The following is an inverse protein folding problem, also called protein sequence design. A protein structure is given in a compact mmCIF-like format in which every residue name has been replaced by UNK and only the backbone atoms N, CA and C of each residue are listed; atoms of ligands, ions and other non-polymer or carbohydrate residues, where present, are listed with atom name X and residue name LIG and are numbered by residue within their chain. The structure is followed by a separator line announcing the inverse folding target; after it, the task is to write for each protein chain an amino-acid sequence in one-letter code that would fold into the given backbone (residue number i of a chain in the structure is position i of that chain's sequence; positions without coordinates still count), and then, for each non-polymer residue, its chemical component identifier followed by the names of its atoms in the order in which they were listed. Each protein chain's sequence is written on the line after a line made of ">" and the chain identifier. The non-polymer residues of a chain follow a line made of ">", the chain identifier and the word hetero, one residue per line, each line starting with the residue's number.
data_IF_518044067022
#
_entry.id   IF_518044067022
#
_cell.length_a   1.000
_cell.length_b   1.000
_cell.length_c   1.000
_cell.angle_alpha   90.00
_cell.angle_beta   90.00
_cell.angle_gamma   90.00
#
_symmetry.space_group_name_H-M   'P 1'
#
loop_
_entity.id
_entity.type
_entity.pdbx_description
1 polymer ?
#
# COMPACT_ATOMS: atom_id res chain seq x y z
N UNK A 1 18.97 14.26 3.64
CA UNK A 1 18.33 13.23 3.04
C UNK A 1 16.85 13.67 2.08
N UNK A 2 16.52 13.25 1.04
CA UNK A 2 15.27 13.58 1.00
C UNK A 2 13.99 12.62 0.62
N UNK A 3 14.45 11.37 1.21
CA UNK A 3 13.16 9.72 0.76
C UNK A 3 13.76 8.94 2.25
N UNK A 4 13.03 8.47 2.67
CA UNK A 4 12.89 7.06 3.87
C UNK A 4 12.41 6.29 2.78
N UNK A 5 13.28 5.09 2.23
CA UNK A 5 12.76 3.78 1.88
C UNK A 5 12.26 3.03 3.26
N UNK A 6 10.93 2.87 3.05
CA UNK A 6 10.51 1.88 4.96
C UNK A 6 10.18 0.83 4.29
N UNK A 7 11.05 -0.13 5.31
CA UNK A 7 10.67 -2.01 5.33
C UNK A 7 9.77 -1.93 6.45
N UNK A 8 8.66 -2.67 6.35
CA UNK A 8 8.25 -3.34 7.48
C UNK A 8 8.65 -4.73 7.56
N UNK A 9 8.96 -5.63 8.31
CA UNK A 9 9.42 -6.93 8.42
C UNK A 9 9.31 -7.84 9.78
N UNK A 10 9.09 -9.33 9.71
CA UNK A 10 8.88 -10.26 10.59
C UNK A 10 8.93 -11.19 10.46
N UNK A 11 10.28 -11.82 10.64
CA UNK A 11 11.04 -13.14 10.61
C UNK A 11 11.03 -13.51 9.05
N UNK A 12 11.76 -12.08 8.17
CA UNK A 12 11.99 -12.90 6.74
C UNK A 12 13.60 -12.17 7.00
N UNK A 13 14.82 -12.27 7.55
CA UNK A 13 15.36 -11.89 7.54
C UNK A 13 16.29 -12.38 6.60
N UNK A 14 16.42 -13.40 5.19
CA UNK A 14 17.22 -13.66 3.78
C UNK A 14 16.45 -12.60 3.04
N UNK A 15 15.05 -12.75 3.03
CA UNK A 15 14.71 -11.82 2.37
C UNK A 15 15.29 -9.98 2.25
N UNK A 16 15.10 -9.89 3.98
CA UNK A 16 15.23 -8.16 3.97
C UNK A 16 16.84 -8.04 3.71
N UNK A 17 17.45 -9.23 3.26
CA UNK A 17 19.17 -9.35 3.54
C UNK A 17 19.52 -8.98 1.61
N UNK A 18 18.59 -9.41 0.62
CA UNK A 18 18.15 -9.06 -0.66
C UNK A 18 17.74 -7.71 -0.84
N UNK A 19 17.01 -7.01 0.09
CA UNK A 19 16.70 -5.65 0.09
C UNK A 19 17.60 -4.66 0.72
N UNK A 20 18.29 -4.79 1.18
CA UNK A 20 19.58 -4.63 1.50
C UNK A 20 20.82 -4.65 0.55
N UNK A 21 21.01 -5.57 -0.26
CA UNK A 21 21.87 -5.47 -1.35
C UNK A 21 21.47 -4.62 -2.46
N UNK A 22 20.20 -4.34 -2.83
CA UNK A 22 19.16 -3.54 -3.82
C UNK A 22 19.61 -2.13 -3.39
N UNK A 23 19.83 -1.76 -2.18
CA UNK A 23 19.66 -0.55 -1.66
C UNK A 23 21.19 -0.41 -1.51
N UNK A 24 21.98 -0.72 -1.30
CA UNK A 24 23.50 -0.48 -1.55
C UNK A 24 24.21 -0.34 -3.11
N UNK A 25 23.13 -0.98 -4.16
CA UNK A 25 23.57 -0.61 -5.12
C UNK A 25 23.02 0.93 -5.86
N UNK A 26 21.89 1.40 -5.13
CA UNK A 26 21.27 2.83 -6.06
C UNK A 26 22.30 3.93 -6.03
N UNK A 27 22.21 4.48 -7.65
CA UNK A 27 23.35 5.16 -8.24
C UNK A 27 23.09 6.64 -7.21
N UNK A 28 21.64 7.03 -6.99
CA UNK A 28 21.91 7.90 -5.94
C UNK A 28 21.79 7.60 -4.34
N UNK A 29 22.13 8.48 -3.26
CA UNK A 29 22.05 8.17 -2.13
C UNK A 29 21.65 9.18 -1.45
N UNK A 30 21.09 9.77 -2.16
CA UNK A 30 19.60 10.86 -1.44
C UNK A 30 18.63 10.41 -0.50
N UNK A 31 18.87 9.11 0.43
CA UNK A 31 17.95 8.83 0.99
C UNK A 31 18.10 7.74 2.27
N UNK A 32 17.50 7.58 2.84
CA UNK A 32 17.88 6.33 4.43
C UNK A 32 16.58 5.28 3.99
N UNK A 33 17.05 4.36 4.88
CA UNK A 33 16.87 3.33 4.81
C UNK A 33 15.76 3.20 6.51
N UNK A 34 14.60 3.27 6.22
CA UNK A 34 14.01 2.92 7.88
C UNK A 34 13.30 1.51 7.84
N UNK A 35 13.97 0.49 8.72
CA UNK A 35 13.23 -0.66 9.13
C UNK A 35 13.06 -0.59 10.49
N UNK A 36 11.28 -1.29 10.16
CA UNK A 36 10.70 -1.33 11.43
C UNK A 36 9.98 -2.74 11.43
N UNK A 37 10.65 -3.73 12.62
CA UNK A 37 10.83 -5.06 12.93
C UNK A 37 9.53 -5.07 13.67
N UNK A 38 8.42 -6.12 13.56
CA UNK A 38 7.55 -6.25 14.15
C UNK A 38 7.42 -7.16 14.47
N UNK A 39 8.19 -7.47 15.88
CA UNK A 39 8.68 -8.43 16.78
C UNK A 39 9.86 -10.06 15.75
N UNK A 40 9.92 -9.47 15.17
CA UNK A 40 11.32 -11.02 14.98
C UNK A 40 11.58 -11.73 15.88
N UNK A 41 11.93 -13.01 15.66
CA UNK A 41 12.70 -13.57 16.20
C UNK A 41 13.51 -14.75 15.66
N UNK A 42 14.08 -14.45 14.22
CA UNK A 42 15.01 -15.10 13.91
C UNK A 42 16.26 -14.36 13.83
N UNK A 43 16.52 -13.22 14.25
CA UNK A 43 17.94 -12.70 14.43
C UNK A 43 17.87 -11.45 13.24
N UNK A 44 16.63 -11.06 12.91
CA UNK A 44 16.73 -10.15 12.09
C UNK A 44 17.41 -8.84 12.62
N UNK A 45 17.80 -8.54 13.74
CA UNK A 45 18.43 -7.67 14.73
C UNK A 45 19.47 -7.56 14.32
N UNK A 46 20.51 -8.57 14.17
CA UNK A 46 21.72 -9.02 14.56
C UNK A 46 22.25 -8.68 12.92
N UNK A 47 21.66 -8.99 12.04
CA UNK A 47 21.65 -8.83 10.26
C UNK A 47 22.01 -7.31 10.29
N UNK A 48 20.83 -6.76 10.56
CA UNK A 48 20.72 -5.04 10.39
C UNK A 48 21.86 -4.43 11.19
N UNK A 49 21.92 -4.57 12.87
CA UNK A 49 23.21 -3.81 13.40
C UNK A 49 24.78 -4.34 12.61
N UNK A 50 24.68 -5.67 11.82
CA UNK A 50 25.95 -6.00 10.89
C UNK A 50 25.84 -4.98 9.84
N UNK A 51 24.65 -4.42 9.03
CA UNK A 51 24.32 -3.70 7.99
C UNK A 51 24.85 -2.14 8.30
N UNK A 52 24.12 -1.76 9.91
CA UNK A 52 24.49 -0.17 10.07
C UNK A 52 26.08 -0.31 10.24
N UNK A 53 27.02 -1.36 10.69
CA UNK A 53 28.47 -1.49 11.14
C UNK A 53 29.47 -0.93 9.95
N UNK A 54 28.79 -1.82 8.85
CA UNK A 54 29.33 -1.95 7.62
C UNK A 54 29.16 -0.08 7.15
N UNK A 55 27.95 0.67 7.37
CA UNK A 55 28.42 1.95 7.18
C UNK A 55 27.90 2.05 5.43
N UNK A 56 27.59 1.76 4.59
CA UNK A 56 27.40 1.97 3.30
C UNK A 56 26.24 2.72 3.17
N UNK A 57 25.22 2.84 3.48
CA UNK A 57 23.91 3.25 3.70
C UNK A 57 23.21 3.79 5.05
N UNK A 58 22.73 4.81 5.24
CA UNK A 58 22.31 5.13 6.36
C UNK A 58 21.18 4.65 6.42
N UNK A 59 20.73 3.43 7.95
CA UNK A 59 20.23 2.58 8.19
C UNK A 59 19.48 3.27 9.58
N UNK A 60 18.37 3.26 9.54
CA UNK A 60 17.60 3.18 10.74
C UNK A 60 16.83 2.27 11.20
N UNK A 61 17.29 1.09 12.49
CA UNK A 61 16.33 0.26 12.64
C UNK A 61 15.10 0.51 14.12
N UNK A 62 14.22 0.12 13.74
CA UNK A 62 13.12 0.07 15.50
C UNK A 62 12.54 -1.29 15.17
N UNK A 63 12.27 -1.53 16.66
CA UNK A 63 11.75 -2.97 17.08
C UNK A 63 10.66 -2.54 17.45
N UNK A 64 9.22 -3.19 17.51
CA UNK A 64 8.23 -3.06 17.90
C UNK A 64 7.80 -4.49 18.55
N UNK A 65 6.57 -4.77 19.24
CA UNK A 65 6.22 -6.08 19.55
C UNK A 65 5.00 -6.08 18.29
N UNK A 66 4.68 -7.15 17.89
CA UNK A 66 4.35 -7.68 16.58
C UNK A 66 2.99 -7.44 16.64
N UNK A 67 2.22 -6.30 15.79
CA UNK A 67 0.77 -6.01 15.92
C UNK A 67 0.59 -5.80 14.21
N UNK A 68 1.01 -6.42 13.27
CA UNK A 68 0.83 -6.47 11.68
C UNK A 68 1.26 -5.13 11.21
N UNK A 69 1.38 -5.99 9.72
CA UNK A 69 2.44 -4.40 8.71
C UNK A 69 1.66 -3.12 8.88
N UNK A 70 0.48 -2.78 9.12
CA UNK A 70 -0.28 -1.41 9.10
C UNK A 70 0.27 -0.87 10.28
N UNK A 71 0.23 -1.38 11.51
CA UNK A 71 0.60 -0.56 12.77
C UNK A 71 2.17 -0.06 12.16
N UNK A 72 3.17 -1.79 11.78
CA UNK A 72 4.26 -1.11 11.59
C UNK A 72 4.69 0.18 10.49
N UNK A 73 3.65 0.24 9.71
CA UNK A 73 3.97 1.40 8.24
C UNK A 73 3.26 2.58 9.47
N UNK A 74 2.47 2.56 10.04
CA UNK A 74 2.17 3.98 10.62
C UNK A 74 3.23 4.24 11.29
N UNK A 75 3.82 3.30 12.38
CA UNK A 75 5.12 3.39 13.19
C UNK A 75 6.21 3.88 12.34
N UNK A 76 6.65 3.30 11.14
CA UNK A 76 7.90 4.46 10.02
C UNK A 76 7.71 5.08 9.62
N UNK A 77 6.16 5.84 8.96
CA UNK A 77 5.26 7.05 8.75
C UNK A 77 5.81 8.19 9.94
N UNK A 78 5.11 7.61 11.17
CA UNK A 78 5.90 8.47 12.81
C UNK A 78 6.89 8.65 12.91
N UNK A 79 8.28 8.22 12.83
CA UNK A 79 9.52 8.36 12.40
C UNK A 79 9.46 8.60 11.49
N UNK A 80 9.04 8.90 9.97
CA UNK A 80 9.76 9.30 9.28
C UNK A 80 10.01 11.11 10.00
N UNK A 81 11.35 11.10 9.16
CA UNK A 81 11.33 12.94 9.15
C UNK A 81 11.50 13.48 7.64
N UNK A 82 12.10 12.71 6.63
CA UNK A 82 12.48 13.27 5.35
C UNK A 82 10.85 13.45 4.48
N UNK A 83 11.44 14.75 2.97
CA UNK A 83 9.92 14.75 2.44
C UNK A 83 9.32 13.84 1.84
N UNK A 84 9.99 12.37 1.58
CA UNK A 84 9.15 11.94 0.64
C UNK A 84 9.34 10.31 1.78
N UNK A 85 8.32 9.32 1.54
CA UNK A 85 8.21 8.11 1.93
C UNK A 85 8.05 6.66 0.89
N UNK A 86 8.92 5.89 0.94
CA UNK A 86 8.63 4.87 -0.19
C UNK A 86 8.23 3.50 0.55
N UNK A 87 7.32 2.72 0.58
CA UNK A 87 7.41 1.31 1.04
C UNK A 87 8.03 0.79 0.57
N UNK A 88 8.82 -0.02 0.71
CA UNK A 88 9.16 -1.17 0.12
C UNK A 88 9.13 -2.57 0.94
N UNK A 89 8.09 -3.69 0.13
CA UNK A 89 8.58 -4.51 1.04
C UNK A 89 9.75 -5.69 1.33
N UNK A 90 9.54 -6.42 2.56
CA UNK A 90 10.78 -7.21 2.72
C UNK A 90 11.23 -8.13 2.12
N UNK A 91 10.34 -8.52 1.28
CA UNK A 91 10.73 -9.22 0.10
C UNK A 91 10.95 -9.04 -1.23
N UNK A 92 10.90 -7.65 -1.47
CA UNK A 92 11.30 -6.89 -2.74
C UNK A 92 12.36 -6.15 -2.69
N UNK A 93 12.51 -5.96 -4.31
CA UNK A 93 13.71 -5.57 -4.17
C UNK A 93 14.00 -4.22 -4.98
N UNK A 94 14.50 -2.95 -5.02
CA UNK A 94 14.65 -2.29 -5.74
C UNK A 94 15.38 -2.28 -7.69
N UNK A 95 15.24 -1.39 -8.55
CA UNK A 95 16.24 -1.69 -9.46
C UNK A 95 17.70 -0.32 -9.20
N UNK A 96 18.61 -0.61 -9.85
CA UNK A 96 19.70 0.26 -9.34
C UNK A 96 18.95 2.03 -9.79
N UNK A 97 18.34 2.02 -10.11
CA UNK A 97 18.12 3.90 -10.32
C UNK A 97 17.13 4.13 -9.74
N UNK A 98 16.12 3.41 -8.84
CA UNK A 98 15.00 3.75 -8.70
C UNK A 98 14.69 5.12 -7.59
N UNK A 99 15.81 4.74 -6.73
CA UNK A 99 15.52 6.52 -6.44
C UNK A 99 15.85 8.21 -6.97
N UNK A 100 16.81 7.67 -8.26
CA UNK A 100 17.09 8.70 -8.91
C UNK A 100 15.73 8.96 -9.61
N UNK A 101 15.09 8.07 -10.35
CA UNK A 101 14.25 7.81 -11.55
C UNK A 101 12.41 8.53 -10.27
N UNK A 102 12.25 7.72 -9.42
CA UNK A 102 11.71 8.23 -8.71
C UNK A 102 11.60 10.16 -7.64
N UNK A 103 12.88 10.44 -7.38
CA UNK A 103 12.77 11.71 -7.44
C UNK A 103 12.75 12.89 -8.55
N UNK A 104 13.54 12.28 -9.70
CA UNK A 104 13.34 12.98 -10.79
C UNK A 104 11.90 12.97 -11.34
N UNK A 105 10.92 12.24 -11.23
CA UNK A 105 9.75 12.01 -11.97
C UNK A 105 8.86 12.93 -10.65
N UNK A 106 9.45 12.45 -9.11
CA UNK A 106 8.34 13.68 -8.36
C UNK A 106 8.75 15.37 -8.62
N UNK A 107 10.05 15.69 -8.95
CA UNK A 107 10.27 17.22 -9.22
C UNK A 107 9.70 17.67 -10.35
N UNK A 108 9.41 16.76 -11.47
CA UNK A 108 9.68 17.19 -12.74
C UNK A 108 7.79 17.60 -12.61
N UNK A 109 7.00 16.33 -12.02
CA UNK A 109 5.53 16.72 -11.72
C UNK A 109 5.17 18.10 -10.97
N UNK A 110 5.92 17.95 -9.74
CA UNK A 110 5.94 19.52 -8.93
C UNK A 110 5.81 20.37 -9.69
N UNK A 111 7.24 20.80 -10.69
CA UNK A 111 7.40 22.00 -11.47
C UNK A 111 6.66 22.04 -12.80
N UNK A 112 5.90 20.91 -13.19
CA UNK A 112 5.17 21.01 -14.40
C UNK A 112 3.63 20.68 -14.30
N UNK A 113 3.18 20.30 -13.83
CA UNK A 113 1.64 20.19 -13.58
C UNK A 113 0.80 21.22 -12.60
N UNK A 114 -0.15 21.69 -13.09
CA UNK A 114 -0.89 23.24 -13.08
C UNK A 114 -2.11 22.56 -12.79
N UNK A 115 -2.93 21.31 -12.25
CA UNK A 115 -3.91 20.85 -11.99
C UNK A 115 -4.69 21.36 -10.86
N UNK A 116 -5.74 21.14 -10.24
CA UNK A 116 -6.40 21.79 -9.09
C UNK A 116 -5.93 21.10 -7.34
N UNK A 117 -5.82 19.58 -8.15
CA UNK A 117 -4.82 19.10 -6.06
C UNK A 117 -3.54 19.03 -6.77
N UNK A 118 -2.70 19.52 -5.65
CA UNK A 118 -1.19 19.10 -5.48
C UNK A 118 -0.65 17.90 -5.79
N UNK A 119 0.46 17.64 -6.44
CA UNK A 119 1.22 16.51 -6.67
C UNK A 119 1.15 15.78 -4.80
N UNK A 120 1.14 14.41 -4.92
CA UNK A 120 1.15 14.02 -3.25
C UNK A 120 2.21 12.76 -3.54
N UNK A 121 2.81 12.35 -4.51
CA UNK A 121 3.73 11.56 -4.31
C UNK A 121 3.91 11.00 -6.35
N UNK A 122 4.31 10.03 -6.10
CA UNK A 122 4.96 8.74 -7.45
C UNK A 122 4.20 7.69 -7.27
N UNK A 123 3.15 7.28 -8.84
CA UNK A 123 2.94 5.71 -8.84
C UNK A 123 3.79 5.34 -9.64
N UNK A 124 4.24 4.06 -9.92
CA UNK A 124 5.32 3.24 -10.78
C UNK A 124 4.64 1.81 -10.85
N UNK A 125 5.60 1.18 -11.61
CA UNK A 125 5.16 -0.11 -11.83
C UNK A 125 6.02 -1.06 -10.88
N UNK A 126 5.44 -2.03 -10.52
CA UNK A 126 6.11 -3.53 -9.73
C UNK A 126 6.40 -4.45 -10.79
N UNK A 127 7.49 -5.18 -11.09
CA UNK A 127 7.47 -6.13 -11.84
C UNK A 127 8.09 -7.51 -11.50
N UNK A 128 7.54 -8.76 -12.43
CA UNK A 128 8.39 -9.95 -11.88
C UNK A 128 9.91 -9.76 -12.47
N UNK A 129 10.17 -9.10 -12.90
CA UNK A 129 11.94 -9.01 -13.55
C UNK A 129 11.66 -7.27 -14.30
N UNK A 130 13.12 -7.12 -13.82
CA UNK A 130 13.14 -5.49 -14.59
C UNK A 130 12.62 -5.09 -15.85
N UNK A 131 12.06 -5.63 -16.42
CA UNK A 131 11.11 -6.00 -18.05
C UNK A 131 9.99 -6.47 -18.50
N UNK A 132 9.67 -6.75 -16.80
CA UNK A 132 8.38 -7.85 -16.81
C UNK A 132 7.19 -6.75 -16.00
N UNK A 133 6.42 -6.79 -16.09
CA UNK A 133 5.11 -6.06 -15.24
C UNK A 133 4.74 -6.97 -14.41
N UNK A 134 4.46 -6.91 -13.53
CA UNK A 134 4.08 -7.63 -12.01
C UNK A 134 2.35 -7.55 -12.23
N UNK A 135 1.54 -8.31 -13.54
CA UNK A 135 0.04 -8.10 -13.13
C UNK A 135 -0.35 -7.71 -14.39
N UNK A 136 -1.58 -7.58 -14.74
CA UNK A 136 -2.44 -6.57 -15.96
C UNK A 136 -1.49 -6.16 -16.71
N UNK A 137 -1.68 -5.36 -17.05
CA UNK A 137 -1.60 -4.63 -18.12
C UNK A 137 -0.32 -2.92 -17.80
N UNK A 138 -0.19 -1.69 -18.99
CA UNK A 138 1.02 -1.32 -18.60
C UNK A 138 -0.49 0.40 -18.19
N UNK A 139 0.44 1.03 -17.82
CA UNK A 139 -1.08 2.64 -17.01
C UNK A 139 -1.34 2.95 -18.67
N UNK A 140 -2.44 3.58 -18.31
CA UNK A 140 -3.19 4.50 -18.92
C UNK A 140 -2.01 5.93 -19.54
N UNK A 141 -2.11 6.12 -20.59
CA UNK A 141 -1.41 7.35 -21.27
C UNK A 141 -2.09 8.54 -20.25
N UNK A 142 -1.06 8.97 -19.63
CA UNK A 142 -1.33 9.98 -18.91
C UNK A 142 -0.11 10.20 -17.71
N UNK A 143 0.17 11.72 -17.57
CA UNK A 143 1.37 11.85 -16.87
C UNK A 143 0.83 12.19 -15.41
N UNK A 144 -0.28 12.52 -15.01
CA UNK A 144 -0.68 12.87 -13.42
C UNK A 144 -2.19 11.60 -13.74
N UNK A 145 -2.12 11.18 -12.04
CA UNK A 145 -3.72 10.54 -11.93
C UNK A 145 -3.78 10.38 -10.39
N UNK A 146 -4.74 10.05 -9.80
CA UNK A 146 -5.10 9.51 -8.98
C UNK A 146 -4.64 8.01 -8.77
N UNK A 147 -4.69 7.19 -7.78
CA UNK A 147 -4.28 5.83 -7.86
C UNK A 147 -5.96 5.27 -8.33
N UNK A 148 -6.30 5.33 -7.45
CA UNK A 148 -7.98 4.99 -8.05
C UNK A 148 -8.39 5.07 -9.72
N UNK A 149 -8.03 6.41 -10.05
CA UNK A 149 -8.22 6.71 -11.18
C UNK A 149 -7.41 5.72 -12.41
N UNK A 150 -6.45 5.70 -12.24
CA UNK A 150 -5.73 4.62 -12.70
C UNK A 150 -6.18 3.25 -13.11
N UNK A 151 -7.48 2.47 -12.25
CA UNK A 151 -7.79 1.10 -12.23
C UNK A 151 -9.03 1.67 -12.67
N UNK A 152 -9.94 2.67 -12.78
CA UNK A 152 -10.68 3.36 -13.47
C UNK A 152 -10.71 3.12 -15.13
N UNK A 153 -9.41 3.45 -15.14
CA UNK A 153 -9.16 3.58 -16.54
C UNK A 153 -8.77 2.46 -16.92
N UNK A 154 -8.70 1.47 -16.57
CA UNK A 154 -8.43 -0.04 -17.03
C UNK A 154 -7.10 -0.63 -16.88
N UNK A 155 -6.52 0.28 -15.57
CA UNK A 155 -5.22 -0.45 -15.29
C UNK A 155 -5.51 -1.57 -14.54
N UNK A 156 -4.20 -2.70 -14.54
CA UNK A 156 -4.37 -3.75 -13.41
C UNK A 156 -2.92 -4.50 -13.35
N UNK A 157 -2.60 -4.59 -11.80
CA UNK A 157 -1.35 -4.86 -11.48
C UNK A 157 -0.93 -4.37 -10.24
N UNK A 158 0.02 -4.46 -10.05
CA UNK A 158 1.00 -4.22 -8.69
C UNK A 158 1.93 -2.91 -8.88
N UNK A 159 1.32 -1.51 -7.84
CA UNK A 159 2.51 -0.27 -8.30
C UNK A 159 3.44 -0.07 -6.84
N UNK A 160 4.36 0.42 -7.15
CA UNK A 160 5.13 1.05 -6.55
C UNK A 160 4.80 2.20 -5.66
N UNK A 161 4.74 2.97 -4.99
CA UNK A 161 4.05 4.19 -4.39
C UNK A 161 5.33 4.62 -3.62
N UNK A 162 5.33 5.97 -3.76
CA UNK A 162 6.07 6.98 -2.85
C UNK A 162 5.05 7.99 -2.83
N UNK A 163 5.09 8.35 -1.44
CA UNK A 163 4.50 9.55 -0.91
C UNK A 163 5.21 10.78 -0.19
N UNK A 164 4.51 11.80 -0.53
CA UNK A 164 5.19 12.94 0.89
C UNK A 164 4.76 12.70 1.93
N UNK A 165 5.53 12.54 2.63
CA UNK A 165 5.14 12.29 4.44
C UNK A 165 4.40 12.99 5.03
N UNK A 166 4.19 13.73 4.63
CA UNK A 166 3.44 14.58 5.67
C UNK A 166 1.61 14.52 5.11
N UNK A 167 1.21 13.79 3.48
CA UNK A 167 0.57 13.26 2.92
C UNK A 167 -0.02 11.88 4.16
N UNK A 168 1.02 11.13 4.35
CA UNK A 168 0.45 9.59 4.93
C UNK A 168 0.61 10.29 6.50
N UNK A 169 0.86 11.19 6.72
CA UNK A 169 0.78 11.44 8.17
C UNK A 169 -0.58 11.92 8.93
N UNK A 170 -1.29 12.43 7.94
CA UNK A 170 -3.08 12.66 7.57
C UNK A 170 -4.08 11.92 8.14
N UNK A 171 -2.73 10.42 7.18
CA UNK A 171 -4.08 8.86 6.62
C UNK A 171 -3.65 7.88 7.28
N UNK A 172 -3.25 7.98 8.69
CA UNK A 172 -2.55 6.20 9.35
C UNK A 172 -3.73 5.31 9.18
N UNK A 173 -2.87 3.93 8.88
CA UNK A 173 -3.90 2.57 8.71
C UNK A 173 -4.61 3.03 10.16
N UNK A 174 -6.12 2.90 10.30
CA UNK A 174 -6.92 2.65 11.35
C UNK A 174 -6.17 1.26 12.21
N UNK A 175 -6.22 1.56 13.59
CA UNK A 175 -5.72 0.61 14.12
C UNK A 175 -6.89 -0.23 15.20
N UNK A 176 -7.24 -1.62 14.70
CA UNK A 176 -8.50 -2.03 15.13
C UNK A 176 -7.76 -3.17 16.37
N UNK A 177 -8.57 -3.33 17.35
CA UNK A 177 -8.27 -4.39 18.39
C UNK A 177 -8.51 -5.26 17.95
N UNK A 178 -7.64 -6.69 18.18
CA UNK A 178 -7.92 -7.68 17.89
C UNK A 178 -7.48 -8.40 16.44
N UNK A 179 -7.58 -6.92 15.47
CA UNK A 179 -7.17 -7.20 14.15
C UNK A 179 -5.78 -6.74 13.57
N UNK A 180 -5.33 -7.46 12.67
CA UNK A 180 -3.76 -6.80 12.58
C UNK A 180 -3.81 -6.83 10.87
N UNK A 181 -4.72 -6.56 10.27
CA UNK A 181 -4.40 -6.18 8.57
C UNK A 181 -5.98 -5.63 8.21
N UNK A 182 -5.24 -4.01 7.48
CA UNK A 182 -6.62 -3.62 7.05
C UNK A 182 -5.64 -3.50 5.50
N UNK A 183 -6.85 -3.32 4.55
CA UNK A 183 -6.59 -3.26 2.79
C UNK A 183 -6.13 -1.96 2.41
N UNK A 184 -4.77 -2.07 2.03
CA UNK A 184 -3.97 -0.43 1.95
C UNK A 184 -4.62 0.63 1.00
N UNK A 185 -5.50 -0.16 0.17
CA UNK A 185 -6.31 0.64 -0.52
C UNK A 185 -7.31 1.55 0.33
N UNK A 186 -7.56 1.30 1.51
CA UNK A 186 -8.23 2.63 2.26
C UNK A 186 -7.54 3.99 2.64
N UNK A 187 -6.10 3.48 3.02
CA UNK A 187 -5.69 4.87 2.88
C UNK A 187 -5.28 5.47 2.00
N UNK A 188 -5.56 4.91 0.64
CA UNK A 188 -5.04 5.36 -0.58
C UNK A 188 -6.43 6.17 -1.30
N UNK A 189 -7.46 5.87 -1.03
CA UNK A 189 -8.44 6.17 -1.52
C UNK A 189 -8.58 7.66 -0.60
N UNK A 190 -8.78 7.96 0.31
CA UNK A 190 -8.18 8.79 0.84
C UNK A 190 -7.28 9.83 0.34
N UNK A 191 -6.03 9.47 0.24
CA UNK A 191 -5.16 10.42 -0.47
C UNK A 191 -5.56 10.14 -1.79
N UNK A 192 -6.08 10.22 -2.31
CA UNK A 192 -6.66 10.36 -3.92
C UNK A 192 -7.86 11.51 -3.62
N UNK A 193 -8.52 11.67 -2.73
CA UNK A 193 -9.19 12.67 -2.06
C UNK A 193 -8.47 14.22 -2.30
N UNK A 194 -7.16 14.11 -1.87
CA UNK A 194 -6.67 15.32 -1.15
C UNK A 194 -4.82 15.35 -2.82
N UNK A 195 -4.68 14.89 -2.92
CA UNK A 195 -3.54 14.93 -3.95
C UNK A 195 -4.09 13.82 -5.73
N UNK A 196 -3.03 14.10 -6.12
CA UNK A 196 -2.74 12.78 -7.39
C UNK A 196 -1.14 12.77 -7.64
N UNK A 197 -0.99 11.56 -8.10
CA UNK A 197 0.14 11.23 -7.83
C UNK A 197 1.08 11.19 -9.58
N UNK A 198 2.46 11.91 -9.75
CA UNK A 198 3.21 11.43 -11.19
C UNK A 198 3.09 10.04 -11.03
N UNK A 199 2.62 9.72 -12.63
CA UNK A 199 2.91 8.27 -13.19
C UNK A 199 4.01 8.12 -14.11
N UNK A 200 5.08 7.49 -13.31
CA UNK A 200 5.72 6.65 -13.74
C UNK A 200 6.12 5.53 -14.58
N UNK A 201 6.14 5.68 -15.77
CA UNK A 201 5.59 4.04 -16.65
C UNK A 201 6.87 3.08 -17.23
N UNK A 202 7.42 3.38 -15.86
CA UNK A 202 8.93 2.17 -15.73
C UNK A 202 8.79 1.23 -14.16
N UNK A 203 9.45 0.10 -14.56
CA UNK A 203 9.30 -0.59 -13.18
C UNK A 203 10.60 -0.30 -12.50
N UNK A 204 9.92 -0.30 -11.03
CA UNK A 204 10.91 0.98 -10.06
C UNK A 204 10.91 -0.70 -8.81
N UNK A 205 10.38 -1.56 -8.63
CA UNK A 205 10.36 -2.81 -7.48
C UNK A 205 10.38 -4.29 -8.74
N UNK A 206 11.00 -4.74 -7.79
CA UNK A 206 10.99 -6.21 -8.49
C UNK A 206 10.20 -7.04 -7.07
N UNK A 207 9.25 -7.73 -7.32
CA UNK A 207 8.80 -8.86 -6.34
C UNK A 207 9.05 -9.78 -6.83
N UNK A 208 9.73 -11.03 -5.77
CA UNK A 208 9.60 -12.23 -5.92
C UNK A 208 7.89 -12.79 -5.31
N UNK A 209 7.72 -14.01 -6.16
CA UNK A 209 6.43 -14.72 -5.63
C UNK A 209 6.83 -15.62 -4.42
N UNK A 210 6.94 -15.53 -2.98
CA UNK A 210 7.17 -15.90 -2.16
C UNK A 210 5.80 -16.50 -1.33
N UNK A 211 5.89 -17.92 -1.02
CA UNK A 211 4.83 -18.31 -0.72
C UNK A 211 4.44 -18.15 0.69
N UNK A 212 2.93 -17.81 0.70
CA UNK A 212 2.39 -17.52 2.32
C UNK A 212 2.04 -16.36 2.55
N UNK A 213 2.74 -15.36 1.11
CA UNK A 213 2.09 -14.04 1.47
C UNK A 213 0.67 -13.57 1.56
N UNK A 214 0.57 -12.41 2.02
CA UNK A 214 -0.88 -11.87 1.75
C UNK A 214 -1.69 -12.24 0.51
N UNK A 215 -1.11 -12.24 -0.39
CA UNK A 215 -1.90 -13.07 -1.83
C UNK A 215 -2.79 -14.19 -1.63
N UNK A 216 -1.73 -14.83 -0.93
CA UNK A 216 -2.32 -16.49 -0.92
C UNK A 216 -3.31 -16.72 0.40
N UNK A 217 -3.71 -15.62 0.77
CA UNK A 217 -4.43 -15.65 2.30
C UNK A 217 -5.18 -14.94 2.59
N UNK A 218 -5.92 -13.95 1.53
CA UNK A 218 -6.77 -13.35 0.96
C UNK A 218 -8.03 -13.80 2.03
N UNK A 219 -8.89 -15.34 1.84
CA UNK A 219 -9.58 -15.43 2.66
C UNK A 219 -9.86 -15.57 4.43
N UNK A 220 -8.49 -16.27 4.72
CA UNK A 220 -8.04 -16.21 6.05
C UNK A 220 -7.84 -14.47 6.29
N UNK A 221 -7.08 -13.76 5.94
CA UNK A 221 -7.14 -12.40 5.93
C UNK A 221 -8.70 -11.94 6.20
N UNK A 222 -9.54 -11.87 5.29
CA UNK A 222 -10.86 -11.50 5.49
C UNK A 222 -11.79 -12.20 6.94
N UNK A 223 -11.41 -12.84 6.71
CA UNK A 223 -11.94 -13.80 8.35
C UNK A 223 -11.76 -13.38 9.88
N UNK A 224 -10.82 -12.94 9.47
CA UNK A 224 -9.68 -12.27 11.11
C UNK A 224 -9.82 -11.01 11.15
N UNK A 225 -9.93 -10.15 9.90
CA UNK A 225 -9.94 -8.35 10.17
C UNK A 225 -11.24 -8.08 9.64
N UNK A 226 -12.54 -8.72 10.21
CA UNK A 226 -13.88 -8.19 9.94
C UNK A 226 -14.55 -6.56 9.94
N UNK A 227 -13.80 -6.17 10.93
CA UNK A 227 -14.45 -4.43 10.97
C UNK A 227 -13.50 -3.82 10.14
N UNK A 228 -11.72 -4.50 9.73
CA UNK A 228 -11.24 -3.35 8.77
C UNK A 228 -11.83 -3.62 7.56
N UNK A 229 -12.40 -4.93 7.28
CA UNK A 229 -13.42 -4.62 5.58
C UNK A 229 -14.45 -4.18 5.68
N UNK A 230 -15.20 -4.29 7.08
CA UNK A 230 -16.27 -3.31 6.65
C UNK A 230 -15.95 -1.93 6.60
N UNK A 231 -15.06 -1.21 7.08
CA UNK A 231 -14.52 0.21 6.85
C UNK A 231 -14.08 0.34 5.50
N UNK A 232 -12.96 -0.76 4.79
CA UNK A 232 -12.94 -0.35 2.91
C UNK A 232 -14.42 -0.99 2.35
N UNK A 233 -15.06 -1.30 2.92
CA UNK A 233 -16.14 -1.59 1.95
C UNK A 233 -17.22 -0.79 2.27
N UNK A 234 -17.15 0.20 3.32
CA UNK A 234 -18.15 1.06 2.85
C UNK A 234 -17.48 2.29 2.63
N UNK A 235 -16.13 2.44 2.23
CA UNK A 235 -15.48 3.44 1.93
C UNK A 235 -16.01 3.26 0.46
N UNK A 236 -15.59 2.32 -0.28
CA UNK A 236 -16.10 1.27 -1.64
C UNK A 236 -16.83 1.51 -1.95
N UNK A 237 -17.89 1.18 -1.09
CA UNK A 237 -19.37 1.56 -1.72
C UNK A 237 -20.14 3.20 -1.65
N UNK A 238 -19.05 3.80 -1.13
CA UNK A 238 -19.42 5.32 -1.33
C UNK A 238 -18.75 5.55 -2.58
N UNK A 239 -17.40 5.85 -2.90
CA UNK A 239 -16.57 6.55 -3.50
C UNK A 239 -16.49 5.29 -5.17
N UNK A 240 -17.11 4.14 -5.09
CA UNK A 240 -17.11 3.72 -6.30
C UNK A 240 -18.02 4.52 -7.37
N UNK A 241 -18.10 4.81 -8.38
CA UNK A 241 -19.18 5.10 -9.53
C UNK A 241 -20.19 3.80 -9.62
N UNK A 242 -21.41 4.39 -10.27
CA UNK A 242 -22.65 3.66 -10.10
C UNK A 242 -21.86 2.20 -11.31
N UNK A 243 -22.39 0.94 -11.21
CA UNK A 243 -21.82 0.36 -12.03
C UNK A 243 -21.97 -1.43 -11.43
N UNK A 244 -21.25 -2.52 -11.75
CA UNK A 244 -21.16 -3.57 -11.44
C UNK A 244 -20.11 -3.75 -10.47
N UNK A 245 -19.35 -3.03 -10.68
CA UNK A 245 -17.93 -2.67 -9.42
C UNK A 245 -19.27 -1.90 -7.90
N UNK A 246 -19.59 -1.25 -8.26
CA UNK A 246 -20.22 -0.29 -6.81
C UNK A 246 -21.23 -1.48 -5.82
N UNK A 247 -22.01 -2.39 -7.03
CA UNK A 247 -22.32 -3.46 -6.52
C UNK A 247 -21.81 -4.34 -5.72
N UNK A 248 -20.97 -4.77 -6.38
CA UNK A 248 -20.22 -5.69 -5.65
C UNK A 248 -19.52 -5.06 -4.34
N UNK A 249 -19.31 -3.90 -4.21
CA UNK A 249 -19.12 -3.22 -2.75
C UNK A 249 -19.89 -3.34 -2.23
N UNK A 250 -20.99 -2.75 -2.43
CA UNK A 250 -22.44 -2.37 -1.86
C UNK A 250 -22.73 -4.14 -0.75
N UNK A 251 -22.48 -5.22 -1.32
CA UNK A 251 -22.53 -6.56 -1.42
C UNK A 251 -21.80 -6.71 -0.49
N UNK A 252 -20.39 -6.54 -0.72
CA UNK A 252 -19.34 -6.86 0.47
C UNK A 252 -19.49 -6.15 1.99
N UNK A 253 -19.98 -4.48 1.89
CA UNK A 253 -20.59 -3.28 2.57
C UNK A 253 -21.53 -4.10 3.49
N UNK A 254 -22.47 -5.05 3.11
CA UNK A 254 -23.61 -5.73 3.84
C UNK A 254 -23.24 -7.10 4.81
N UNK A 255 -22.39 -7.89 3.64
CA UNK A 255 -21.86 -9.05 4.47
C UNK A 255 -21.13 -8.56 5.80
N UNK A 256 -20.07 -7.27 5.54
CA UNK A 256 -19.05 -7.39 6.78
C UNK A 256 -19.66 -6.62 7.72
N UNK A 257 -20.52 -5.91 7.35
CA UNK A 257 -21.65 -4.84 8.65
C UNK A 257 -22.14 -6.27 9.35
N UNK A 258 -22.91 -7.00 8.85
CA UNK A 258 -23.54 -8.25 9.51
C UNK A 258 -22.37 -9.37 10.57
N UNK A 259 -21.22 -9.07 9.57
CA UNK A 259 -20.40 -10.12 10.30
C UNK A 259 -19.70 -9.36 11.41
N UNK A 260 -19.64 -7.83 11.50
CA UNK A 260 -19.22 -7.14 12.45
C UNK A 260 -20.31 -6.59 13.38
N UNK A 261 -21.66 -7.43 13.46
CA UNK A 261 -22.33 -6.92 14.56
C UNK A 261 -22.75 -5.33 14.26
N UNK A 262 -22.53 -4.76 13.22
CA UNK A 262 -22.94 -3.56 12.73
C UNK A 262 -24.50 -3.37 12.17
N UNK A 263 -24.95 -2.13 12.30
CA UNK A 263 -26.39 -1.84 11.60
C UNK A 263 -26.23 -1.45 10.01
N UNK A 264 -27.09 -2.50 9.17
CA UNK A 264 -26.65 -2.19 7.92
C UNK A 264 -27.40 -0.68 7.54
N UNK A 265 -28.39 -0.55 7.96
CA UNK A 265 -28.79 1.09 7.67
C UNK A 265 -28.92 2.24 8.99
N UNK A 266 -28.45 3.15 8.60
CA UNK A 266 -28.67 4.04 9.27
C UNK A 266 -27.12 4.33 10.36
N UNK A 267 -26.22 3.94 9.83
CA UNK A 267 -25.29 4.27 9.83
C UNK A 267 -23.96 4.39 8.78
N UNK A 268 -24.06 4.32 7.83
CA UNK A 268 -23.38 4.76 6.86
C UNK A 268 -23.68 6.12 5.49
N UNK A 269 -22.79 6.81 4.85
CA UNK A 269 -23.01 7.94 4.33
C UNK A 269 -23.42 7.09 3.16
N UNK A 270 -23.88 5.84 3.24
CA UNK A 270 -24.45 5.39 1.92
C UNK A 270 -25.74 5.46 1.59
N UNK A 271 -26.64 5.54 0.81
CA UNK A 271 -27.74 5.54 0.54
C UNK A 271 -28.54 4.66 0.57
N UNK A 272 -30.12 4.63 1.03
CA UNK A 272 -31.02 3.29 1.55
C UNK A 272 -30.98 2.28 0.29
N UNK A 273 -31.57 2.73 -0.62
CA UNK A 273 -31.20 2.10 -2.12
C UNK A 273 -30.32 1.16 -2.38
N UNK A 274 -29.13 2.32 -2.50
CA UNK A 274 -28.20 1.22 -2.88
C UNK A 274 -27.98 0.63 -1.18
N UNK A 275 -28.05 0.18 -0.09
CA UNK A 275 -28.09 -0.49 0.50
C UNK A 275 -29.07 -2.10 -0.02
N UNK A 276 -30.06 -1.81 -0.27
CA UNK A 276 -30.76 -2.43 -0.91
C UNK A 276 -30.46 -3.22 -2.18
N UNK A 277 -29.89 -2.29 -2.83
CA UNK A 277 -29.09 -2.98 -3.73
C UNK A 277 -27.79 -4.03 -3.80
N UNK A 278 -27.22 -3.92 -2.21
CA UNK A 278 -26.40 -4.68 -1.53
C UNK A 278 -26.50 -5.38 -0.45
N UNK A 279 -28.13 -5.78 -0.14
CA UNK A 279 -28.29 -6.52 0.37
C UNK A 279 -28.74 -7.87 -0.62
N UNK A 280 -29.43 -7.35 -1.94
CA UNK A 280 -29.24 -8.94 -2.78
C UNK A 280 -28.30 -8.77 -3.32
N UNK A 281 -27.36 -8.83 -3.89
CA UNK A 281 -26.09 -8.91 -4.22
C UNK A 281 -25.16 -9.49 -3.35
N UNK A 282 -25.02 -9.04 -2.07
CA UNK A 282 -24.70 -10.09 -1.05
C UNK A 282 -25.06 -11.00 -0.65
N UNK A 283 -26.24 -11.25 -0.79
CA UNK A 283 -26.78 -12.78 -0.73
C UNK A 283 -26.36 -13.52 -1.72
N UNK A 284 -26.37 -13.09 -3.54
CA UNK A 284 -25.57 -14.02 -4.24
C UNK A 284 -24.17 -14.12 -4.20
N UNK A 285 -23.38 -13.42 -4.07
CA UNK A 285 -22.16 -13.71 -3.54
C UNK A 285 -22.07 -14.56 -2.34
N UNK A 286 -22.92 -14.69 -1.36
CA UNK A 286 -22.88 -15.70 -0.42
C UNK A 286 -23.11 -16.93 -1.32
N UNK A 287 -23.96 -17.32 -1.96
CA UNK A 287 -24.80 -18.23 -2.41
C UNK A 287 -23.48 -18.78 -3.70
N UNK A 288 -22.88 -17.94 -4.44
CA UNK A 288 -21.90 -18.07 -5.19
C UNK A 288 -20.64 -18.83 -4.25
N UNK A 289 -20.19 -18.65 -2.95
CA UNK A 289 -19.65 -18.69 -2.43
C UNK A 289 -17.89 -18.23 -2.57
N UNK A 290 -18.42 -17.40 -2.69
CA UNK A 290 -17.27 -16.00 -3.51
C UNK A 290 -16.85 -15.18 -2.20
N UNK A 291 -17.51 -15.27 -0.91
CA UNK A 291 -16.74 -14.35 0.37
C UNK A 291 -16.46 -15.84 1.18
#
# INVERSE_FOLDING_TARGET
>A
MRLTVFTPTYNRKELLARAYESLTKQTVRDFEWLIVDDGSTDHTDDAVRSWIDEGIIPIRYHYRENGGKMRAHNTGVGLCDTELFLCLDSDDVLVEDAVESLLGAYDEAVIGYRGDKPIGGVVAHKGKSRDKIFGGNDFPDTGVSTLYGLYQRGFSGETTLMFQTEVLKRFPFPEIEGEKYVPEDYIYDKIDAVCVLAVLPRIITVCEIVDGGYTDNVKKLRRENVNAFYLYYEQRAFITPRGINKLKCLGRYVIYAKRSGRPVFGGSRIGKFDILCGCIYGGILLLANRE
#
